data_IF_660022294332
#
_entry.id   IF_660022294332
#
_cell.length_a   1.000
_cell.length_b   1.000
_cell.length_c   1.000
_cell.angle_alpha   90.00
_cell.angle_beta   90.00
_cell.angle_gamma   90.00
#
_symmetry.space_group_name_H-M   'P 1'
#
loop_
_entity.id
_entity.type
_entity.pdbx_description
1 polymer ?
#
# COMPACT_ATOMS: atom_id res chain seq x y z
N UNK A 1 -10.46 22.23 -13.45
CA UNK A 1 -10.31 22.20 -12.26
C UNK A 1 -9.13 23.15 -11.36
N UNK A 2 -10.06 23.39 -10.59
CA UNK A 2 -9.32 24.71 -9.80
C UNK A 2 -7.64 24.05 -9.30
N UNK A 3 -6.69 24.25 -8.55
CA UNK A 3 -5.74 23.97 -7.97
C UNK A 3 -5.31 24.79 -6.62
N UNK A 4 -6.64 24.77 -5.61
CA UNK A 4 -6.25 25.31 -4.64
C UNK A 4 -6.11 24.66 -2.93
N UNK A 5 -5.59 23.16 -3.47
CA UNK A 5 -5.40 22.18 -2.39
C UNK A 5 -3.30 22.39 -2.66
N UNK A 6 -3.14 22.18 -1.47
CA UNK A 6 -1.61 22.37 -0.91
C UNK A 6 -1.21 20.98 -0.65
N UNK A 7 0.08 19.60 -1.05
CA UNK A 7 0.22 18.86 -0.63
C UNK A 7 2.47 19.39 0.36
N UNK A 8 1.90 19.18 1.34
CA UNK A 8 3.10 18.93 2.17
C UNK A 8 3.65 17.84 2.69
N UNK A 9 4.90 17.63 2.35
CA UNK A 9 5.16 15.75 3.07
C UNK A 9 6.88 16.04 3.32
N UNK A 10 7.37 15.61 5.10
CA UNK A 10 8.46 15.31 5.18
C UNK A 10 9.52 13.88 4.44
N UNK A 11 10.73 14.58 4.01
CA UNK A 11 11.78 13.28 3.21
C UNK A 11 12.41 13.29 3.45
N UNK A 12 13.35 12.48 2.98
CA UNK A 12 14.98 12.38 3.14
C UNK A 12 15.33 12.99 2.34
N UNK A 13 16.01 13.88 2.39
CA UNK A 13 17.34 15.23 1.68
C UNK A 13 17.71 14.40 0.07
N UNK A 14 18.51 13.67 0.10
CA UNK A 14 19.66 12.83 -0.61
C UNK A 14 18.41 12.56 -1.55
N UNK A 15 17.39 11.36 -1.26
CA UNK A 15 15.72 10.90 -1.85
C UNK A 15 15.51 12.33 -2.70
N UNK A 16 15.14 13.05 -1.97
CA UNK A 16 14.78 14.39 -3.18
C UNK A 16 15.40 14.60 -3.71
N UNK A 17 16.60 14.86 -3.80
CA UNK A 17 17.41 15.57 -4.34
C UNK A 17 17.83 13.97 -5.83
N UNK A 18 17.56 13.22 -5.36
CA UNK A 18 17.85 11.64 -6.39
C UNK A 18 16.89 11.73 -7.23
N UNK A 19 15.36 11.82 -6.55
CA UNK A 19 14.48 12.12 -7.38
C UNK A 19 13.94 13.37 -8.22
N UNK A 20 14.41 14.26 -7.74
CA UNK A 20 14.18 15.53 -8.66
C UNK A 20 15.44 15.41 -9.74
N UNK A 21 16.21 14.86 -9.55
CA UNK A 21 17.58 14.92 -11.17
C UNK A 21 16.49 14.09 -11.95
N UNK A 22 16.52 12.90 -11.68
CA UNK A 22 15.82 11.75 -12.42
C UNK A 22 14.50 12.34 -13.23
N UNK A 23 13.42 12.84 -12.24
CA UNK A 23 11.95 13.28 -12.70
C UNK A 23 12.62 14.57 -13.71
N UNK A 24 13.57 15.56 -13.45
CA UNK A 24 14.25 16.48 -14.28
C UNK A 24 14.50 15.72 -15.97
N UNK A 25 15.41 14.92 -16.00
CA UNK A 25 16.43 14.15 -17.40
C UNK A 25 14.78 13.48 -17.68
N UNK A 26 13.22 13.47 -16.84
CA UNK A 26 12.04 13.28 -18.34
C UNK A 26 11.22 14.20 -18.49
N UNK A 27 11.73 15.30 -18.18
CA UNK A 27 11.04 16.89 -18.11
C UNK A 27 10.03 17.09 -17.22
N UNK A 28 10.29 16.43 -16.09
CA UNK A 28 8.96 16.80 -15.06
C UNK A 28 9.51 17.45 -13.41
N UNK A 29 8.73 18.05 -13.11
CA UNK A 29 9.19 18.84 -11.70
C UNK A 29 8.40 18.12 -10.47
N UNK A 30 9.30 18.17 -9.37
CA UNK A 30 8.45 16.84 -8.25
C UNK A 30 6.94 16.88 -8.16
N UNK A 31 6.83 18.75 -8.35
CA UNK A 31 5.12 19.32 -8.51
C UNK A 31 3.88 18.45 -9.21
N UNK A 32 4.42 18.18 -10.63
CA UNK A 32 3.63 17.91 -11.65
C UNK A 32 3.74 16.13 -11.48
N UNK A 33 4.70 15.20 -10.86
CA UNK A 33 4.50 14.05 -10.76
C UNK A 33 3.78 13.69 -9.63
N UNK A 34 3.84 14.79 -8.31
CA UNK A 34 2.63 14.18 -7.33
C UNK A 34 1.88 14.66 -8.25
N UNK A 35 1.03 15.36 -8.88
CA UNK A 35 -0.04 15.50 -9.47
C UNK A 35 -0.64 14.46 -9.85
N UNK A 36 -0.02 13.67 -11.09
CA UNK A 36 -0.05 12.75 -11.97
C UNK A 36 -0.57 11.22 -11.10
N UNK A 37 0.55 11.37 -9.77
CA UNK A 37 0.30 9.90 -8.82
C UNK A 37 -1.09 10.32 -8.02
N UNK A 38 -1.06 11.22 -7.59
CA UNK A 38 -2.79 11.53 -7.13
C UNK A 38 -3.82 11.14 -8.13
N UNK A 39 -3.46 11.83 -9.08
CA UNK A 39 -4.51 11.85 -10.24
C UNK A 39 -4.35 10.34 -10.65
N UNK A 40 -3.87 9.04 -10.79
CA UNK A 40 -3.45 7.69 -10.97
C UNK A 40 -4.43 6.88 -9.61
N UNK A 41 -3.84 7.60 -8.70
CA UNK A 41 -4.86 6.86 -7.36
C UNK A 41 -6.29 7.22 -7.10
N UNK A 42 -6.74 8.15 -7.96
CA UNK A 42 -8.19 8.81 -7.98
C UNK A 42 -8.65 8.07 -8.51
N UNK A 43 -8.17 7.56 -10.13
CA UNK A 43 -8.83 7.42 -10.66
C UNK A 43 -8.86 4.82 -10.82
N UNK A 44 -7.64 4.70 -10.37
CA UNK A 44 -7.66 3.09 -10.44
C UNK A 44 -7.53 2.61 -9.02
N UNK A 45 -8.04 3.43 -7.89
CA UNK A 45 -8.50 3.17 -6.65
C UNK A 45 -7.67 2.14 -6.08
N UNK A 46 -6.01 2.25 -6.30
CA UNK A 46 -4.98 1.57 -5.89
C UNK A 46 -3.42 2.33 -5.87
N UNK A 47 -2.67 2.17 -5.39
CA UNK A 47 -1.38 2.90 -5.52
C UNK A 47 -1.07 2.07 -7.04
N UNK A 48 0.41 3.23 -7.88
CA UNK A 48 0.17 3.04 -8.98
C UNK A 48 2.00 2.11 -8.83
N UNK A 49 2.26 1.52 -7.54
CA UNK A 49 3.54 0.54 -7.03
C UNK A 49 2.38 -0.32 -6.50
N UNK A 50 3.16 -1.21 -6.81
CA UNK A 50 2.91 -2.59 -5.84
C UNK A 50 3.50 -2.23 -4.35
N UNK A 51 2.49 -1.83 -3.30
CA UNK A 51 3.42 -1.75 -1.87
C UNK A 51 3.00 -3.13 -1.44
N UNK A 52 4.11 -4.41 -2.33
CA UNK A 52 3.94 -5.15 -1.92
C UNK A 52 5.24 -6.26 -1.64
N UNK A 53 5.59 -4.99 0.17
CA UNK A 53 6.42 -6.00 1.11
C UNK A 53 5.53 -6.38 2.14
N UNK A 54 4.99 -7.26 2.31
CA UNK A 54 4.23 -7.47 3.58
C UNK A 54 4.84 -7.44 4.63
N UNK A 55 4.39 -6.61 5.75
CA UNK A 55 5.02 -6.20 7.23
C UNK A 55 5.39 -7.89 7.35
N UNK A 56 6.38 -7.54 8.35
CA UNK A 56 6.96 -8.94 9.17
C UNK A 56 5.74 -9.72 9.44
N UNK A 57 4.79 -9.66 10.39
CA UNK A 57 3.89 -10.42 10.67
C UNK A 57 3.13 -11.08 9.77
N UNK A 58 3.09 -10.10 8.64
CA UNK A 58 2.07 -11.02 7.44
C UNK A 58 2.94 -11.64 6.68
N UNK A 59 4.32 -11.74 6.88
CA UNK A 59 4.99 -12.68 5.91
C UNK A 59 5.43 -14.02 6.91
N UNK A 60 5.21 -14.09 8.62
CA UNK A 60 5.36 -15.06 9.43
C UNK A 60 4.22 -15.22 9.28
N UNK A 61 2.80 -15.29 9.50
CA UNK A 61 1.69 -15.84 9.12
C UNK A 61 1.88 -17.06 7.81
N UNK A 62 2.12 -16.10 6.70
CA UNK A 62 2.14 -16.74 5.24
C UNK A 62 3.03 -17.94 5.33
N UNK A 63 4.21 -17.92 6.19
CA UNK A 63 4.91 -18.93 6.10
C UNK A 63 4.98 -20.02 7.36
N UNK A 64 3.84 -19.65 7.99
CA UNK A 64 3.02 -20.73 8.92
C UNK A 64 2.14 -21.32 8.47
N UNK A 65 1.59 -20.60 7.83
CA UNK A 65 0.08 -21.12 6.75
C UNK A 65 0.84 -22.45 5.49
N UNK A 66 1.87 -22.13 5.21
CA UNK A 66 2.77 -22.67 4.49
C UNK A 66 3.36 -24.02 4.90
N UNK A 67 3.47 -23.96 5.91
CA UNK A 67 4.05 -24.95 7.18
C UNK A 67 2.61 -25.76 7.57
N UNK A 68 1.47 -25.48 7.57
CA UNK A 68 0.20 -26.39 7.56
C UNK A 68 0.09 -26.04 9.14
N UNK A 69 0.55 -24.90 9.57
CA UNK A 69 0.08 -24.48 10.59
C UNK A 69 -1.34 -23.30 10.32
N UNK A 70 -2.44 -24.04 10.19
CA UNK A 70 -3.68 -23.48 9.57
C UNK A 70 -4.69 -24.12 10.59
N UNK A 71 -5.72 -23.42 11.21
CA UNK A 71 -7.00 -23.91 11.69
C UNK A 71 -7.67 -24.53 10.15
N UNK A 72 -7.84 -25.49 10.31
CA UNK A 72 -8.81 -26.85 9.25
C UNK A 72 -9.73 -26.74 9.91
N UNK A 73 -11.21 -26.18 9.07
CA UNK A 73 -12.63 -26.10 9.41
C UNK A 73 -13.59 -27.20 8.17
N UNK A 74 -14.34 -27.70 8.46
CA UNK A 74 -15.48 -28.40 7.49
C UNK A 74 -16.18 -27.79 6.72
N UNK A 75 -16.20 -26.83 6.50
CA UNK A 75 -16.95 -25.92 5.48
C UNK A 75 -16.94 -24.33 5.92
N UNK A 76 -17.21 -23.58 5.16
CA UNK A 76 -17.17 -22.06 4.81
C UNK A 76 -17.85 -21.55 5.79
N UNK A 77 -19.48 -22.39 6.62
CA UNK A 77 -20.17 -21.80 7.18
C UNK A 77 -19.50 -21.79 8.40
N UNK A 78 -18.47 -23.09 8.88
CA UNK A 78 -18.29 -23.34 10.13
C UNK A 78 -17.00 -22.09 10.22
N UNK A 79 -16.21 -21.90 9.03
CA UNK A 79 -15.53 -20.62 9.31
C UNK A 79 -16.24 -19.41 9.95
N UNK A 80 -17.00 -18.93 9.40
CA UNK A 80 -17.71 -17.99 9.86
C UNK A 80 -17.63 -17.87 10.84
N UNK A 81 -18.65 -18.64 11.65
CA UNK A 81 -19.01 -19.41 12.89
C UNK A 81 -18.14 -18.92 14.18
N UNK A 82 -16.90 -19.73 13.85
CA UNK A 82 -15.73 -19.35 14.75
C UNK A 82 -15.15 -18.08 14.22
N UNK A 83 -15.47 -17.39 13.45
CA UNK A 83 -14.29 -16.51 13.18
C UNK A 83 -15.50 -14.92 13.77
N UNK A 84 -17.02 -15.37 13.73
CA UNK A 84 -17.82 -14.03 14.45
C UNK A 84 -18.07 -14.52 15.63
N UNK A 85 -17.68 -15.27 16.21
CA UNK A 85 -17.54 -15.72 17.75
C UNK A 85 -16.30 -15.05 18.53
N UNK A 86 -14.93 -14.40 17.65
CA UNK A 86 -13.70 -13.66 18.01
C UNK A 86 -14.16 -12.13 18.27
N UNK A 87 -15.47 -11.78 18.00
CA UNK A 87 -15.83 -10.25 18.24
C UNK A 87 -16.00 -10.01 19.36
N UNK A 88 -15.99 -10.92 20.98
CA UNK A 88 -16.45 -10.45 22.44
C UNK A 88 -14.68 -9.98 22.79
N UNK A 89 -14.07 -9.25 22.71
CA UNK A 89 -13.23 -8.82 23.20
C UNK A 89 -12.73 -7.34 22.97
#
# INVERSE_FOLDING_TARGET
MKKDAVIRARINSDIKEEATAVLKSIGLTPSSAYCLLMHKIAIEKALPFDPLVPNQETIDAIKAARRGEVFEVSSSRALFDDLDDDRED
#
